data_IF_135804188637
#
_entry.id   IF_135804188637
#
_cell.length_a   1.000
_cell.length_b   1.000
_cell.length_c   1.000
_cell.angle_alpha   90.00
_cell.angle_beta   90.00
_cell.angle_gamma   90.00
#
_symmetry.space_group_name_H-M   'P 1'
#
loop_
_entity.id
_entity.type
_entity.pdbx_description
1 polymer ?
#
# COMPACT_ATOMS: atom_id res chain seq x y z
N UNK A 1 -16.39 26.38 15.52
CA UNK A 1 -17.01 24.56 15.32
C UNK A 1 -16.53 24.35 14.09
N UNK A 2 -17.13 25.56 13.12
CA UNK A 2 -17.34 24.73 11.43
C UNK A 2 -15.75 24.66 10.99
N UNK A 3 -14.61 25.74 11.32
CA UNK A 3 -13.40 25.16 11.25
C UNK A 3 -12.84 23.88 11.76
N UNK A 4 -13.44 23.64 13.35
CA UNK A 4 -12.64 22.39 13.59
C UNK A 4 -13.42 21.35 13.08
N UNK A 5 -14.09 21.01 12.40
CA UNK A 5 -15.13 19.94 11.50
C UNK A 5 -14.39 19.97 10.30
N UNK A 6 -14.15 20.72 9.59
CA UNK A 6 -13.16 20.60 8.58
C UNK A 6 -11.35 20.09 8.56
N UNK A 7 -11.37 20.50 9.81
CA UNK A 7 -9.91 20.03 10.43
C UNK A 7 -9.67 18.54 10.74
N UNK A 8 -10.81 18.18 11.26
CA UNK A 8 -11.41 17.14 11.94
C UNK A 8 -11.30 15.72 10.51
N UNK A 9 -11.88 16.33 9.81
CA UNK A 9 -11.63 15.76 8.15
C UNK A 9 -10.98 14.94 7.97
N UNK A 10 -10.06 16.43 7.12
CA UNK A 10 -9.12 15.87 6.88
C UNK A 10 -7.76 15.14 7.98
N UNK A 11 -8.42 15.01 9.08
CA UNK A 11 -7.64 13.94 10.03
C UNK A 11 -8.02 12.81 10.09
N UNK A 12 -9.36 12.94 9.84
CA UNK A 12 -9.96 10.95 9.84
C UNK A 12 -9.17 10.25 8.82
N UNK A 13 -8.76 10.73 7.81
CA UNK A 13 -8.11 9.89 6.87
C UNK A 13 -6.48 10.16 7.44
N UNK A 14 -5.89 8.60 7.31
CA UNK A 14 -4.84 8.86 7.67
C UNK A 14 -4.27 7.75 6.39
N UNK A 15 -3.58 8.24 5.52
CA UNK A 15 -3.33 7.26 4.47
C UNK A 15 -1.69 7.03 4.14
N UNK A 16 -1.64 6.31 4.74
CA UNK A 16 0.10 5.82 3.97
C UNK A 16 0.48 5.10 2.81
N UNK A 17 1.31 5.56 2.28
CA UNK A 17 1.07 4.69 0.59
C UNK A 17 2.76 3.86 0.73
N UNK A 18 2.47 2.59 0.54
CA UNK A 18 3.91 1.71 0.45
C UNK A 18 4.42 1.80 -1.05
N UNK A 19 5.33 2.45 -1.46
CA UNK A 19 5.10 2.25 -3.00
C UNK A 19 6.79 2.18 -2.89
N UNK A 20 6.95 1.96 -4.65
CA UNK A 20 8.50 1.92 -5.15
C UNK A 20 8.71 3.12 -6.20
N UNK A 21 9.88 3.74 -5.97
CA UNK A 21 9.81 4.84 -7.05
C UNK A 21 9.99 4.74 -8.86
N UNK A 22 9.93 2.96 -8.90
CA UNK A 22 10.20 2.90 -10.13
C UNK A 22 8.87 2.39 -10.43
N UNK A 23 8.01 2.34 -9.56
CA UNK A 23 6.80 1.69 -10.18
C UNK A 23 5.67 2.99 -10.49
N UNK A 24 5.44 3.52 -11.56
CA UNK A 24 4.28 4.04 -11.95
C UNK A 24 3.13 4.13 -11.46
N UNK A 25 2.37 2.44 -11.09
CA UNK A 25 1.60 3.05 -10.17
C UNK A 25 1.62 3.50 -8.86
N UNK A 26 3.08 3.71 -7.83
CA UNK A 26 2.58 4.22 -7.14
C UNK A 26 2.97 5.86 -7.26
N UNK A 27 3.76 6.11 -8.40
CA UNK A 27 3.48 7.61 -8.50
C UNK A 27 2.14 8.20 -8.89
N UNK A 28 1.42 7.25 -9.74
CA UNK A 28 -0.20 7.67 -10.23
C UNK A 28 -0.81 7.62 -8.30
N UNK A 29 -0.87 7.08 -7.98
CA UNK A 29 -1.29 7.21 -6.29
C UNK A 29 -1.14 8.19 -5.67
N UNK A 30 0.32 8.29 -5.50
CA UNK A 30 1.11 10.20 -5.44
C UNK A 30 0.40 10.92 -6.15
N UNK A 31 -0.11 11.43 -6.99
CA UNK A 31 -0.58 12.02 -7.75
C UNK A 31 -1.62 11.87 -7.44
N UNK A 32 -2.71 11.10 -7.16
CA UNK A 32 -4.15 11.03 -6.99
C UNK A 32 -4.48 11.35 -5.96
N UNK A 33 -4.05 11.52 -4.57
CA UNK A 33 -4.06 11.74 -3.60
C UNK A 33 -3.39 13.77 -3.23
N UNK A 34 -2.47 13.88 -3.79
CA UNK A 34 -2.27 15.36 -4.13
C UNK A 34 -3.14 16.16 -4.87
N UNK A 35 -3.33 15.61 -5.75
CA UNK A 35 -4.42 16.37 -6.56
C UNK A 35 -5.34 16.74 -5.25
N UNK A 36 -5.81 15.80 -5.11
CA UNK A 36 -7.25 16.18 -3.93
C UNK A 36 -6.45 17.08 -2.95
N UNK A 37 -5.42 17.12 -2.64
CA UNK A 37 -5.36 17.79 -1.13
C UNK A 37 -5.60 16.73 -0.06
N UNK A 38 -5.40 15.91 -0.48
CA UNK A 38 -5.71 14.69 1.17
C UNK A 38 -3.69 14.43 1.27
N UNK A 39 -3.62 14.52 3.00
CA UNK A 39 -2.14 14.04 3.40
C UNK A 39 -1.84 12.71 3.25
N UNK A 40 -1.04 12.60 3.28
CA UNK A 40 -0.26 10.99 3.64
C UNK A 40 1.05 10.79 3.20
N UNK A 41 1.87 9.91 3.95
CA UNK A 41 2.65 9.58 4.39
C UNK A 41 3.27 8.85 3.23
N UNK A 42 4.89 8.90 2.77
CA UNK A 42 5.16 7.74 1.58
C UNK A 42 6.15 7.55 2.18
N UNK A 43 6.11 5.88 2.01
CA UNK A 43 7.30 4.76 2.71
C UNK A 43 7.56 4.43 1.34
N UNK A 44 8.96 4.18 1.42
CA UNK A 44 9.44 3.69 -0.02
C UNK A 44 10.15 1.98 0.90
N UNK A 45 9.05 1.52 0.05
CA UNK A 45 9.40 -0.13 0.40
C UNK A 45 10.85 -0.84 0.60
N UNK A 46 11.34 -0.60 -0.78
CA UNK A 46 12.87 -1.49 -0.97
C UNK A 46 13.21 -0.57 0.04
N UNK A 47 13.50 0.25 0.78
CA UNK A 47 14.59 0.63 1.71
C UNK A 47 13.92 0.33 2.92
N UNK A 48 12.61 0.79 3.24
CA UNK A 48 12.28 0.51 4.70
C UNK A 48 11.88 -0.92 5.28
N UNK A 49 10.82 -1.61 3.99
CA UNK A 49 10.23 -2.49 4.06
C UNK A 49 8.87 -2.15 4.72
N UNK A 50 8.24 -3.25 5.55
CA UNK A 50 7.06 -3.30 6.22
C UNK A 50 7.30 -3.55 7.47
N UNK A 51 6.51 -3.39 8.61
CA UNK A 51 6.70 -3.91 10.08
C UNK A 51 5.94 -5.00 10.06
N UNK A 52 5.90 -5.65 11.26
CA UNK A 52 5.40 -7.09 10.97
C UNK A 52 4.27 -6.67 11.50
N UNK A 53 3.93 -5.76 12.21
CA UNK A 53 2.27 -5.47 12.80
C UNK A 53 1.60 -5.12 11.24
N UNK A 54 2.29 -4.14 10.55
CA UNK A 54 1.76 -3.55 9.06
C UNK A 54 1.38 -4.64 8.24
N UNK A 55 2.66 -6.07 8.17
CA UNK A 55 2.11 -6.65 7.21
C UNK A 55 1.14 -7.76 7.52
N UNK A 56 0.98 -7.88 9.13
CA UNK A 56 0.10 -8.82 9.44
C UNK A 56 -1.37 -8.14 8.93
N UNK A 57 -1.65 -6.81 8.88
CA UNK A 57 -2.57 -6.01 8.91
C UNK A 57 -3.06 -5.85 7.43
N UNK A 58 -1.89 -6.02 6.57
CA UNK A 58 -2.15 -5.97 4.75
C UNK A 58 -2.62 -7.63 4.41
N UNK A 59 -1.97 -8.24 5.00
CA UNK A 59 -2.21 -9.73 4.81
C UNK A 59 -3.70 -10.00 5.33
N UNK A 60 -4.05 -9.68 6.57
CA UNK A 60 -5.28 -9.94 7.37
C UNK A 60 -6.45 -9.46 5.90
N UNK A 61 -6.05 -8.66 5.36
CA UNK A 61 -7.14 -7.71 4.13
C UNK A 61 -7.23 -8.21 2.67
N UNK A 62 -5.70 -8.69 2.33
CA UNK A 62 -5.86 -8.62 1.17
C UNK A 62 -4.95 -9.69 0.63
N UNK A 63 -4.92 -10.81 1.52
CA UNK A 63 -4.04 -11.95 1.36
C UNK A 63 -2.42 -11.95 0.99
N UNK A 64 -2.23 -12.84 1.24
CA UNK A 64 -0.33 -13.11 0.95
C UNK A 64 -0.35 -12.48 -0.68
N UNK A 65 -1.06 -13.76 -1.71
CA UNK A 65 -1.14 -13.44 -2.95
C UNK A 65 -1.19 -12.18 -3.84
N UNK A 66 -2.00 -11.29 -2.84
CA UNK A 66 -1.98 -10.04 -3.42
C UNK A 66 -1.19 -9.27 -3.46
N UNK A 67 -0.17 -9.59 -2.24
CA UNK A 67 1.23 -8.44 -2.02
C UNK A 67 2.36 -8.89 -2.61
N UNK A 68 2.33 -10.72 -3.19
CA UNK A 68 3.86 -10.76 -3.58
C UNK A 68 3.62 -10.38 -5.76
N UNK A 69 4.16 -9.56 -5.53
CA UNK A 69 4.93 -9.15 -7.19
C UNK A 69 5.26 -10.45 -8.02
N UNK A 70 4.44 -11.58 -8.54
CA UNK A 70 5.06 -12.42 -9.51
C UNK A 70 5.95 -12.31 -10.41
N UNK A 71 5.97 -11.19 -11.20
CA UNK A 71 6.15 -10.50 -12.51
C UNK A 71 7.25 -9.54 -12.45
N UNK A 72 7.76 -9.44 -11.35
CA UNK A 72 9.18 -8.54 -11.58
C UNK A 72 10.14 -9.48 -11.02
N UNK A 73 11.19 -8.73 -11.19
CA UNK A 73 12.74 -9.52 -11.53
C UNK A 73 13.31 -10.71 -10.80
N UNK A 74 13.20 -10.14 -9.35
CA UNK A 74 13.77 -10.74 -8.42
C UNK A 74 12.79 -11.77 -7.98
N UNK A 75 11.58 -11.89 -8.31
CA UNK A 75 10.98 -13.39 -8.45
C UNK A 75 11.15 -14.22 -9.07
N UNK A 76 11.86 -14.45 -9.92
CA UNK A 76 12.90 -15.00 -10.69
C UNK A 76 14.08 -15.24 -10.50
N UNK A 77 14.67 -14.31 -10.05
CA UNK A 77 16.02 -14.03 -9.38
C UNK A 77 16.65 -15.05 -8.09
N UNK A 78 15.16 -15.02 -7.13
CA UNK A 78 15.15 -15.58 -6.23
C UNK A 78 14.86 -17.68 -6.36
N UNK A 79 14.31 -17.40 -7.43
CA UNK A 79 13.99 -19.22 -7.85
C UNK A 79 12.31 -19.27 -6.63
N UNK A 80 11.60 -18.25 -6.86
CA UNK A 80 10.23 -18.12 -5.92
C UNK A 80 8.92 -19.14 -6.85
N UNK A 81 9.13 -19.50 -7.75
CA UNK A 81 8.66 -20.51 -8.24
C UNK A 81 8.61 -21.45 -8.81
N UNK A 82 9.95 -21.78 -7.56
CA UNK A 82 10.23 -23.39 -6.82
C UNK A 82 9.83 -23.61 -5.49
N UNK A 83 9.67 -22.68 -4.36
CA UNK A 83 9.31 -22.96 -3.54
C UNK A 83 8.11 -22.83 -2.53
N UNK A 84 8.21 -23.30 -1.22
CA UNK A 84 6.83 -23.41 -0.92
C UNK A 84 5.97 -21.86 -0.86
N UNK A 85 4.59 -21.68 -0.69
CA UNK A 85 4.21 -20.44 0.01
C UNK A 85 4.60 -20.34 1.25
N UNK A 86 5.05 -20.74 1.98
CA UNK A 86 5.57 -20.36 2.92
C UNK A 86 7.18 -19.36 3.04
N UNK A 87 7.85 -20.19 2.43
CA UNK A 87 9.21 -19.95 2.33
C UNK A 87 9.15 -18.67 1.21
N UNK A 88 8.15 -18.43 0.26
CA UNK A 88 7.30 -17.37 -0.70
C UNK A 88 7.51 -16.48 0.26
N UNK A 89 6.95 -16.24 1.51
CA UNK A 89 6.04 -15.08 2.33
C UNK A 89 7.80 -14.55 3.05
N UNK A 90 8.31 -15.71 3.01
CA UNK A 90 9.67 -15.18 4.25
C UNK A 90 10.70 -14.67 3.41
N UNK A 91 10.61 -14.70 1.93
CA UNK A 91 11.37 -14.35 1.32
C UNK A 91 10.63 -12.88 0.63
N UNK A 92 9.22 -12.21 0.58
CA UNK A 92 8.79 -10.96 0.69
C UNK A 92 9.15 -10.46 1.64
N UNK A 93 9.03 -10.97 2.84
CA UNK A 93 9.70 -10.02 4.10
C UNK A 93 11.14 -9.49 3.93
N UNK A 94 11.76 -10.50 3.50
CA UNK A 94 13.65 -10.45 3.58
C UNK A 94 14.15 -9.38 2.12
N UNK A 95 13.28 -9.40 1.19
CA UNK A 95 13.14 -8.62 0.03
C UNK A 95 12.05 -7.67 -0.59
N UNK A 96 11.95 -6.62 -0.10
CA UNK A 96 10.64 -5.87 0.16
C UNK A 96 10.18 -5.12 -1.46
N UNK A 97 11.53 -5.77 -2.24
CA UNK A 97 11.21 -5.40 -3.76
C UNK A 97 10.01 -6.12 -4.13
N UNK A 98 10.04 -7.28 -3.65
CA UNK A 98 9.06 -8.36 -3.98
C UNK A 98 7.12 -8.22 -3.87
N UNK A 99 7.42 -6.89 -3.09
CA UNK A 99 6.11 -6.56 -2.91
C UNK A 99 5.26 -6.00 -3.80
N UNK A 100 4.35 -6.25 -4.59
CA UNK A 100 3.42 -5.33 -5.53
C UNK A 100 2.67 -3.86 -4.85
N UNK A 101 3.22 -3.08 -5.46
CA UNK A 101 3.31 -1.39 -5.13
C UNK A 101 2.51 -0.91 -5.97
N UNK A 102 1.66 0.33 -5.53
CA UNK A 102 1.61 0.49 -3.84
C UNK A 102 0.19 -0.60 -3.59
N UNK A 103 0.96 -0.16 -2.02
CA UNK A 103 -0.07 -0.73 -0.87
C UNK A 103 -0.10 0.37 -0.37
N UNK A 104 -2.01 0.92 0.07
CA UNK A 104 -2.23 2.26 0.27
C UNK A 104 -3.27 1.92 1.59
N UNK A 105 -2.89 2.17 2.34
CA UNK A 105 -3.43 2.10 3.80
C UNK A 105 -4.35 3.50 4.12
N UNK A 106 -5.90 3.29 4.68
CA UNK A 106 -6.37 3.89 5.50
C UNK A 106 -6.74 3.59 6.50
N UNK A 107 -6.10 3.50 7.90
CA UNK A 107 -6.68 2.86 8.92
C UNK A 107 -6.84 1.36 8.70
N UNK A 108 -7.61 0.61 9.30
CA UNK A 108 -8.17 -0.40 9.01
C UNK A 108 -8.10 -0.84 7.54
N UNK A 109 -8.37 0.55 6.48
CA UNK A 109 -8.61 -0.45 4.92
C UNK A 109 -7.18 -0.39 4.60
N UNK A 110 -7.22 -1.11 3.71
CA UNK A 110 -5.77 -0.83 2.36
C UNK A 110 -6.22 -1.63 1.12
N UNK A 111 -5.79 -0.93 0.05
CA UNK A 111 -5.32 -1.57 -1.00
C UNK A 111 -4.00 -1.90 -1.81
N UNK A 112 -4.12 -2.78 -3.14
CA UNK A 112 -2.93 -2.96 -3.46
C UNK A 112 -3.10 -2.39 -4.81
N UNK A 113 -2.06 -2.05 -5.48
CA UNK A 113 -2.23 -1.33 -7.08
C UNK A 113 -3.03 -0.25 -7.07
N UNK A 114 -3.07 0.53 -8.29
CA UNK A 114 -4.02 1.66 -8.56
C UNK A 114 -5.05 1.35 -8.38
N UNK A 115 -5.79 1.66 -7.34
CA UNK A 115 -7.05 1.49 -7.07
C UNK A 115 -8.03 2.86 -6.52
N UNK A 116 -7.92 3.73 -7.67
CA UNK A 116 -8.90 5.09 -7.53
C UNK A 116 -10.41 4.90 -7.15
N UNK A 117 -11.18 3.64 -8.19
CA UNK A 117 -12.03 3.22 -7.10
C UNK A 117 -12.29 3.36 -5.81
N UNK A 118 -11.57 2.38 -5.35
CA UNK A 118 -11.72 2.49 -3.80
C UNK A 118 -11.38 3.44 -2.80
N UNK A 119 -10.48 4.58 -3.24
CA UNK A 119 -9.88 5.49 -2.56
C UNK A 119 -11.04 6.75 -2.66
N UNK A 120 -11.31 6.95 -4.20
CA UNK A 120 -13.43 7.42 -3.70
C UNK A 120 -14.28 7.26 -3.00
N UNK A 121 -14.36 5.89 -2.43
CA UNK A 121 -15.29 5.42 -2.12
C UNK A 121 -14.91 5.81 -0.46
N UNK A 122 -13.10 5.86 0.03
CA UNK A 122 -13.11 6.60 0.92
C UNK A 122 -13.65 7.94 1.31
N UNK A 123 -13.29 8.92 0.53
CA UNK A 123 -13.11 9.97 0.35
C UNK A 123 -14.75 10.31 0.89
N UNK A 124 -15.40 9.63 -0.05
CA UNK A 124 -16.94 9.85 -0.14
C UNK A 124 -17.69 9.63 1.18
N UNK A 125 -17.11 8.57 1.63
CA UNK A 125 -17.52 7.79 3.69
C UNK A 125 -17.24 9.14 5.07
N UNK A 126 -16.11 9.66 4.14
CA UNK A 126 -15.52 11.29 5.15
C UNK A 126 -16.30 11.59 5.17
N UNK A 127 -16.65 12.44 3.76
CA UNK A 127 -17.68 13.42 3.39
C UNK A 127 -19.05 13.00 4.30
N UNK A 128 -19.53 11.44 3.82
CA UNK A 128 -20.92 11.68 4.71
C UNK A 128 -20.87 12.14 6.28
#
# INVERSE_FOLDING_TARGET
>A
IFLLLLYHRGMLMNIQIFGNKKSFDSKKAERWFKERRIKYQYIDLPRYGMSAGEYRAVKQKLGFEALIDTQCRAYEELYLPYVTPEAQEEKLLEYPELFRTPIVRNGKYCTVGYRPDVWEQWVSAEKA
#
